data_IF_622017257778
#
_entry.id   IF_622017257778
#
_cell.length_a   1.000
_cell.length_b   1.000
_cell.length_c   1.000
_cell.angle_alpha   90.00
_cell.angle_beta   90.00
_cell.angle_gamma   90.00
#
_symmetry.space_group_name_H-M   'P 1'
#
loop_
_entity.id
_entity.type
_entity.pdbx_description
1 polymer ?
#
# COMPACT_ATOMS: atom_id res chain seq x y z
N UNK A 1 11.89 -1.84 -3.43
CA UNK A 1 10.80 -2.27 -3.15
C UNK A 1 10.20 -1.25 -3.91
N UNK A 2 9.40 -2.17 -5.63
CA UNK A 2 9.08 -1.27 -6.31
C UNK A 2 7.48 -0.92 -6.15
N UNK A 3 7.50 0.82 -6.75
CA UNK A 3 6.63 1.61 -7.03
C UNK A 3 4.81 0.83 -7.08
N UNK A 4 4.36 0.09 -8.04
CA UNK A 4 3.46 -1.17 -8.13
C UNK A 4 3.25 -1.94 -6.84
N UNK A 5 4.34 -2.20 -5.71
CA UNK A 5 3.52 -2.96 -4.52
C UNK A 5 3.15 -2.58 -3.34
N UNK A 6 3.26 -0.99 -3.61
CA UNK A 6 3.17 0.29 -2.43
C UNK A 6 1.69 0.21 -2.99
N UNK A 7 1.29 0.53 -4.20
CA UNK A 7 -0.04 1.06 -4.77
C UNK A 7 -0.77 -0.90 -4.59
N UNK A 8 -0.52 -1.78 -4.50
CA UNK A 8 -1.26 -3.07 -4.57
C UNK A 8 -1.65 -3.40 -3.40
N UNK A 9 -0.57 -2.80 -2.64
CA UNK A 9 -0.41 -2.92 -0.70
C UNK A 9 -1.37 -2.10 -0.56
N UNK A 10 -1.43 -0.65 -0.56
CA UNK A 10 -3.12 0.08 -0.48
C UNK A 10 -4.01 0.24 -0.92
N UNK A 11 -4.09 -0.67 -1.74
CA UNK A 11 -5.80 -0.73 -2.29
C UNK A 11 -6.16 -1.96 -1.14
N UNK A 12 -5.04 -3.21 -1.20
CA UNK A 12 -5.71 -4.39 -0.65
C UNK A 12 -6.07 -3.94 0.86
N UNK A 13 -5.02 -2.77 1.49
CA UNK A 13 -5.37 -2.64 3.11
C UNK A 13 -6.62 -2.02 2.72
N UNK A 14 -6.43 -0.81 1.66
CA UNK A 14 -7.86 0.17 2.15
C UNK A 14 -8.91 -1.16 1.91
N UNK A 15 -9.66 -1.95 1.06
CA UNK A 15 -10.64 -2.89 1.12
C UNK A 15 -10.34 -3.58 2.63
N UNK A 16 -9.73 -4.26 3.10
CA UNK A 16 -9.64 -5.06 4.72
C UNK A 16 -10.12 -4.09 5.52
N UNK A 17 -9.50 -2.77 5.87
CA UNK A 17 -9.25 -1.99 6.66
C UNK A 17 -10.53 -0.75 6.74
N UNK A 18 -10.78 -1.08 5.67
CA UNK A 18 -12.39 0.18 5.76
C UNK A 18 -13.57 -0.71 5.74
N UNK A 19 -13.73 -2.02 5.87
CA UNK A 19 -14.66 -2.62 6.49
C UNK A 19 -15.26 -2.61 7.83
N UNK A 20 -16.63 -2.45 7.95
CA UNK A 20 -17.19 -1.46 8.44
C UNK A 20 -17.22 -2.44 9.88
N UNK A 21 -16.92 -3.67 9.96
CA UNK A 21 -16.75 -3.98 11.34
C UNK A 21 -14.82 -3.82 11.44
N UNK A 22 -14.40 -3.69 11.02
CA UNK A 22 -12.78 -2.77 11.62
C UNK A 22 -12.81 -1.33 11.43
N UNK A 23 -13.47 -0.88 11.19
CA UNK A 23 -13.41 0.44 10.25
C UNK A 23 -14.33 0.95 11.70
N UNK A 24 -14.75 1.22 12.71
CA UNK A 24 -15.32 0.57 14.28
C UNK A 24 -14.33 0.59 15.31
N UNK A 25 -14.37 0.64 16.30
CA UNK A 25 -13.50 0.22 17.50
C UNK A 25 -13.65 -1.42 17.09
N UNK A 26 -12.21 -1.72 17.18
CA UNK A 26 -11.93 -3.61 17.61
C UNK A 26 -12.21 -4.18 17.97
N UNK A 27 -13.47 -5.82 17.56
CA UNK A 27 -14.23 -6.40 18.67
C UNK A 27 -13.05 -6.44 19.60
N UNK A 28 -13.74 -7.19 20.59
CA UNK A 28 -12.95 -8.22 21.44
C UNK A 28 -12.71 -9.12 21.41
N UNK A 29 -11.73 -9.83 21.14
CA UNK A 29 -11.20 -11.06 21.13
C UNK A 29 -10.95 -11.35 22.41
N UNK A 30 -11.32 -13.00 22.64
CA UNK A 30 -11.43 -14.32 23.89
C UNK A 30 -9.86 -14.41 24.16
N UNK A 31 -9.04 -13.38 23.67
CA UNK A 31 -7.60 -13.13 24.60
C UNK A 31 -7.43 -11.63 24.45
N UNK A 32 -7.94 -10.77 24.01
CA UNK A 32 -7.69 -9.44 24.46
C UNK A 32 -8.74 -8.60 24.07
N UNK A 33 -9.04 -7.59 24.79
CA UNK A 33 -10.17 -6.60 25.04
C UNK A 33 -9.75 -5.25 24.40
N UNK A 34 -10.39 -4.95 23.30
CA UNK A 34 -9.28 -3.41 22.70
C UNK A 34 -10.65 -2.85 22.44
N UNK A 35 -11.53 -2.59 23.10
CA UNK A 35 -12.96 -2.05 22.95
C UNK A 35 -12.83 -0.42 23.84
N UNK A 36 -11.94 -0.31 24.69
CA UNK A 36 -11.46 0.88 25.73
C UNK A 36 -10.48 1.48 25.81
N UNK A 37 -10.23 1.53 24.13
CA UNK A 37 -8.77 2.37 24.08
C UNK A 37 -8.71 4.16 23.98
N UNK A 38 -8.16 4.44 25.09
CA UNK A 38 -8.23 6.34 25.22
C UNK A 38 -7.35 6.61 23.66
N UNK A 39 -7.61 7.43 22.58
CA UNK A 39 -6.46 7.72 21.75
C UNK A 39 -5.09 8.50 22.46
N UNK A 40 -5.22 8.91 23.85
CA UNK A 40 -4.20 9.77 24.77
C UNK A 40 -2.95 8.56 25.43
N UNK A 41 -3.94 7.21 25.15
CA UNK A 41 -3.03 5.97 26.03
C UNK A 41 -2.01 5.49 24.81
N UNK A 42 -2.48 5.47 23.94
CA UNK A 42 -1.70 4.97 22.57
C UNK A 42 -0.39 5.54 22.47
N UNK A 43 -0.43 7.26 22.94
CA UNK A 43 0.63 7.81 22.38
C UNK A 43 1.93 7.87 23.80
N UNK A 44 1.54 7.55 24.98
CA UNK A 44 2.24 7.93 25.81
C UNK A 44 3.10 6.53 26.37
N UNK A 45 4.13 6.72 26.40
CA UNK A 45 5.44 5.53 26.24
C UNK A 45 5.65 5.08 27.91
N UNK A 46 4.39 4.79 28.64
CA UNK A 46 3.93 4.18 29.94
C UNK A 46 2.56 3.48 30.17
N UNK A 47 1.67 3.58 29.09
CA UNK A 47 0.00 3.05 29.10
C UNK A 47 0.76 1.31 28.95
N UNK A 48 -0.20 0.22 29.65
CA UNK A 48 0.10 -1.07 29.23
C UNK A 48 -0.43 -1.29 28.25
N UNK A 49 0.43 -0.89 27.19
CA UNK A 49 -0.02 -1.28 25.55
C UNK A 49 -0.14 -3.00 24.87
N UNK A 50 -1.18 -3.49 25.47
CA UNK A 50 -1.33 -4.57 24.94
C UNK A 50 -1.43 -4.65 23.09
N UNK A 51 0.31 -5.44 23.26
CA UNK A 51 0.68 -5.04 21.74
C UNK A 51 -0.23 -5.69 20.40
N UNK A 52 -1.22 -6.49 20.67
CA UNK A 52 -1.92 -6.69 19.93
C UNK A 52 -2.99 -5.66 19.65
N UNK A 53 -3.41 -4.45 20.96
CA UNK A 53 -4.60 -3.16 20.03
C UNK A 53 -3.52 -2.35 19.87
N UNK A 54 -2.66 -2.03 18.95
CA UNK A 54 -1.62 -0.69 18.75
C UNK A 54 -3.03 0.00 17.99
N UNK A 55 -3.88 -0.11 17.16
CA UNK A 55 -4.93 0.54 16.68
C UNK A 55 -6.31 0.56 17.22
N UNK A 56 -6.71 1.81 17.26
CA UNK A 56 -8.34 2.11 17.53
C UNK A 56 -9.05 1.43 16.84
N UNK A 57 -8.89 1.74 15.11
CA UNK A 57 -9.67 1.01 14.01
C UNK A 57 -8.92 0.98 12.90
N UNK A 58 -9.01 0.28 12.10
CA UNK A 58 -8.46 0.20 10.63
C UNK A 58 -8.29 1.55 10.17
N UNK A 59 -9.08 2.58 10.25
CA UNK A 59 -8.66 3.79 9.83
C UNK A 59 -7.49 4.48 10.43
N UNK A 60 -7.42 4.47 12.01
CA UNK A 60 -6.02 4.87 12.54
C UNK A 60 -4.94 3.68 11.76
N UNK A 61 -5.18 2.83 11.45
CA UNK A 61 -3.64 2.24 10.87
C UNK A 61 -3.29 2.34 9.32
N UNK A 62 -4.74 2.55 9.08
CA UNK A 62 -4.33 2.89 7.17
C UNK A 62 -4.24 4.47 7.47
N UNK A 63 -4.34 5.56 8.40
CA UNK A 63 -3.50 6.25 8.42
C UNK A 63 -2.03 6.67 8.95
N UNK A 64 -1.65 6.00 9.87
CA UNK A 64 -0.44 5.76 9.88
C UNK A 64 0.57 5.21 8.95
N UNK A 65 -0.16 4.51 8.20
CA UNK A 65 0.69 3.42 7.36
C UNK A 65 1.06 4.52 6.17
N UNK A 66 -0.14 4.86 5.44
CA UNK A 66 -0.43 5.55 4.36
C UNK A 66 -0.16 7.26 4.27
N UNK A 67 -0.55 7.68 5.76
CA UNK A 67 -0.50 9.60 5.44
C UNK A 67 0.63 9.94 6.45
N UNK A 68 1.08 10.81 5.73
CA UNK A 68 2.25 11.88 6.30
C UNK A 68 1.60 12.92 7.33
N UNK A 69 0.40 13.39 6.93
CA UNK A 69 -1.21 13.91 7.71
C UNK A 69 -1.99 13.41 8.03
N UNK A 70 -2.72 13.19 9.38
CA UNK A 70 -4.01 12.71 9.77
C UNK A 70 -5.12 13.11 9.29
N UNK A 71 -4.96 13.53 8.02
CA UNK A 71 -6.03 14.89 7.33
C UNK A 71 -6.54 13.87 6.46
N UNK A 72 -8.27 13.73 6.35
CA UNK A 72 -9.14 12.95 5.12
C UNK A 72 -8.57 12.91 3.90
N UNK A 73 -7.05 13.60 3.51
CA UNK A 73 -6.83 13.56 2.41
C UNK A 73 -5.95 12.76 1.68
N UNK A 74 -5.56 11.57 2.72
CA UNK A 74 -5.20 10.28 2.23
C UNK A 74 -5.96 9.80 1.70
N UNK A 75 -7.39 9.60 1.66
CA UNK A 75 -8.59 8.72 0.83
C UNK A 75 -8.59 9.25 -0.51
N UNK A 76 -8.37 10.38 -0.83
CA UNK A 76 -8.30 11.18 -1.82
C UNK A 76 -7.25 11.24 -2.85
N UNK A 77 -5.95 11.11 -2.46
CA UNK A 77 -4.83 10.58 -3.07
C UNK A 77 -4.12 9.31 -3.11
N UNK A 78 -3.43 8.47 -1.80
CA UNK A 78 -2.80 7.33 -1.80
C UNK A 78 -3.38 6.04 -2.11
N UNK A 79 -4.65 6.24 -1.32
CA UNK A 79 -5.72 5.26 -1.19
C UNK A 79 -6.78 5.35 -2.22
N UNK A 80 -6.28 6.05 -2.85
CA UNK A 80 -7.82 6.45 -4.17
C UNK A 80 -7.51 5.09 -5.10
N UNK A 81 -8.72 4.69 -5.25
CA UNK A 81 -9.07 2.92 -5.92
C UNK A 81 -8.79 3.20 -7.51
N UNK A 82 -9.14 4.19 -7.91
CA UNK A 82 -9.32 4.49 -9.57
C UNK A 82 -7.70 4.30 -9.73
N UNK A 83 -6.92 5.11 -9.33
CA UNK A 83 -5.46 5.66 -9.25
C UNK A 83 -4.25 4.27 -9.09
N UNK A 84 -4.72 3.50 -7.89
CA UNK A 84 -3.90 2.71 -7.68
C UNK A 84 -3.94 1.15 -8.55
N UNK A 85 -5.48 1.19 -8.69
CA UNK A 85 -5.32 0.26 -9.65
C UNK A 85 -4.77 0.88 -11.07
N UNK A 86 -5.18 1.90 -11.61
CA UNK A 86 -4.47 2.38 -12.89
C UNK A 86 -3.37 2.49 -12.93
N UNK A 87 -2.30 2.91 -12.01
CA UNK A 87 -0.67 2.66 -11.94
C UNK A 87 -0.65 1.01 -11.74
N UNK A 88 -1.36 0.44 -11.44
CA UNK A 88 -0.79 -0.65 -11.28
C UNK A 88 -0.21 -1.43 -12.55
N UNK A 89 -1.69 -1.50 -13.48
CA UNK A 89 -1.63 -1.87 -14.77
C UNK A 89 -0.78 -1.29 -15.78
N UNK A 90 -0.96 0.26 -15.42
CA UNK A 90 -0.67 1.13 -16.28
C UNK A 90 1.28 1.10 -16.29
N UNK A 91 2.14 -0.16 -15.42
CA UNK A 91 3.57 0.05 -15.11
C UNK A 91 3.70 -1.21 -15.69
N UNK A 92 2.67 -2.76 -15.40
CA UNK A 92 3.02 -3.64 -15.94
C UNK A 92 2.53 -3.61 -18.02
N UNK A 93 1.79 -3.16 -18.50
CA UNK A 93 1.78 -2.49 -19.57
C UNK A 93 2.58 -1.73 -20.31
N UNK A 94 3.04 -0.79 -19.55
CA UNK A 94 4.22 -0.18 -19.60
C UNK A 94 5.74 -0.60 -20.24
N UNK A 95 5.72 -1.68 -19.11
CA UNK A 95 6.97 -2.72 -19.43
C UNK A 95 6.87 -3.41 -20.42
N UNK A 96 5.78 -4.08 -21.03
CA UNK A 96 5.27 -5.00 -22.03
C UNK A 96 5.77 -4.41 -23.35
N UNK A 97 5.29 -3.15 -23.23
CA UNK A 97 5.33 -2.21 -24.72
C UNK A 97 6.84 -1.24 -24.44
N UNK A 98 7.66 -1.36 -23.86
CA UNK A 98 8.74 -1.31 -23.33
C UNK A 98 9.94 -2.07 -23.97
N UNK A 99 9.24 -3.70 -23.34
CA UNK A 99 9.89 -4.73 -24.06
C UNK A 99 9.75 -5.30 -25.55
N UNK A 100 8.68 -4.40 -26.03
CA UNK A 100 8.80 -4.93 -27.45
C UNK A 100 9.45 -3.79 -28.18
N UNK A 101 9.44 -2.66 -27.62
CA UNK A 101 10.50 -1.67 -28.61
C UNK A 101 11.94 -2.10 -28.75
N UNK A 102 12.47 -2.40 -27.30
CA UNK A 102 13.86 -3.36 -27.24
C UNK A 102 13.81 -4.56 -28.03
N UNK A 103 13.17 -5.43 -28.16
CA UNK A 103 12.69 -6.33 -29.18
C UNK A 103 12.90 -5.81 -30.64
N UNK A 104 12.22 -4.70 -31.25
CA UNK A 104 12.61 -3.96 -32.59
C UNK A 104 13.68 -3.10 -32.84
N UNK A 105 14.46 -3.17 -31.79
CA UNK A 105 15.84 -2.10 -31.91
C UNK A 105 16.81 -3.46 -32.69
N UNK A 106 17.06 -3.42 -33.84
CA UNK A 106 18.00 -4.21 -34.97
C UNK A 106 19.19 -4.01 -34.30
N UNK A 107 19.72 -5.47 -33.61
CA UNK A 107 21.49 -5.23 -33.52
C UNK A 107 21.87 -4.27 -33.87
N UNK A 108 22.85 -3.42 -34.09
CA UNK A 108 23.85 -2.26 -34.40
C UNK A 108 24.71 -3.48 -35.11
N UNK A 109 24.99 -3.07 -36.56
CA UNK A 109 25.60 -3.21 -37.82
C UNK A 109 27.13 -4.02 -37.70
N UNK A 110 27.53 -3.12 -36.18
CA UNK A 110 29.34 -3.41 -36.32
C UNK A 110 29.24 -4.93 -35.19
N UNK A 111 28.32 -5.21 -34.41
CA UNK A 111 27.86 -6.36 -33.74
C UNK A 111 27.74 -7.50 -35.06
N UNK A 112 26.88 -7.44 -35.75
CA UNK A 112 26.86 -8.55 -37.08
C UNK A 112 27.88 -8.48 -38.10
N UNK A 113 28.28 -7.48 -38.18
CA UNK A 113 29.96 -7.49 -39.11
C UNK A 113 30.92 -8.67 -37.97
N UNK A 114 31.66 -8.41 -36.76
CA UNK A 114 32.58 -8.69 -36.05
C UNK A 114 32.23 -10.07 -35.99
N UNK A 115 30.85 -10.85 -35.99
CA UNK A 115 30.51 -12.64 -35.89
C UNK A 115 30.42 -13.48 -37.25
N UNK A 116 30.41 -12.65 -38.30
CA UNK A 116 30.55 -12.84 -39.60
C UNK A 116 31.51 -13.49 -40.37
N UNK A 117 33.37 -12.89 -39.48
CA UNK A 117 34.16 -13.84 -39.86
C UNK A 117 34.64 -14.59 -38.98
#
# INVERSE_FOLDING_TARGET
MGPDKIYAAAFLNRKVFTNPILNQALPFDSKHNCTNMNLIETSLLNGMNEPYCRYASGQSYLSERYSRDHTDVIFSGILEEDLNIGITFAFSLGMIVFNLFLYLIPLPAFVKAKFRE
#
